data_IF_048322105342
#
_entry.id   IF_048322105342
#
_cell.length_a   1.000
_cell.length_b   1.000
_cell.length_c   1.000
_cell.angle_alpha   90.00
_cell.angle_beta   90.00
_cell.angle_gamma   90.00
#
_symmetry.space_group_name_H-M   'P 1'
#
loop_
_entity.id
_entity.type
_entity.pdbx_description
1 polymer ?
#
# COMPACT_ATOMS: atom_id res chain seq x y z
N UNK A 1 0.98 4.70 -0.64
CA UNK A 1 0.60 3.45 0.25
C UNK A 1 0.07 4.26 1.38
N UNK A 2 1.05 4.82 2.71
CA UNK A 2 0.34 5.34 3.75
C UNK A 2 -1.12 6.23 3.44
N UNK A 3 -1.33 7.03 2.92
CA UNK A 3 -2.39 7.87 2.49
C UNK A 3 -3.49 6.39 1.91
N UNK A 4 -3.66 5.62 1.52
CA UNK A 4 -4.25 4.70 1.33
C UNK A 4 -5.08 3.76 2.45
N UNK A 5 -3.91 3.26 3.29
CA UNK A 5 -4.05 2.73 4.46
C UNK A 5 -5.18 3.48 5.39
N UNK A 6 -4.46 4.49 5.96
CA UNK A 6 -5.01 5.54 6.94
C UNK A 6 -6.10 6.09 6.75
N UNK A 7 -6.46 6.43 4.67
CA UNK A 7 -7.71 6.91 4.41
C UNK A 7 -8.36 7.81 5.30
N UNK A 8 -8.38 8.39 6.74
CA UNK A 8 -9.48 9.01 6.87
C UNK A 8 -9.30 10.54 7.20
N UNK A 9 -10.33 11.20 6.38
CA UNK A 9 -9.80 12.99 6.07
C UNK A 9 -9.58 13.67 8.08
N UNK A 10 -10.24 13.28 8.74
CA UNK A 10 -10.56 13.43 9.59
C UNK A 10 -8.95 13.51 10.74
N UNK A 11 -8.43 12.22 10.79
CA UNK A 11 -7.39 11.70 10.89
C UNK A 11 -6.06 12.37 10.31
N UNK A 12 -6.19 12.42 9.00
CA UNK A 12 -5.71 13.02 8.25
C UNK A 12 -5.12 14.58 8.27
N UNK A 13 -6.72 15.68 8.80
CA UNK A 13 -6.51 16.35 8.98
C UNK A 13 -5.57 17.28 10.18
N UNK A 14 -6.23 16.11 11.20
CA UNK A 14 -5.43 16.55 12.87
C UNK A 14 -3.85 15.98 12.63
N UNK A 15 -3.93 15.12 11.93
CA UNK A 15 -1.94 14.77 11.63
C UNK A 15 -1.13 16.05 10.96
N UNK A 16 -2.04 16.77 10.23
CA UNK A 16 -1.50 18.02 8.99
C UNK A 16 -1.39 19.02 10.36
N UNK A 17 -2.65 19.42 10.84
CA UNK A 17 -2.40 20.29 12.25
C UNK A 17 -0.91 19.94 13.43
N UNK A 18 -1.22 18.92 13.74
CA UNK A 18 -0.31 18.14 14.64
C UNK A 18 1.65 18.57 14.33
N UNK A 19 1.55 17.94 13.10
CA UNK A 19 2.49 18.25 12.35
C UNK A 19 2.81 19.50 12.13
N UNK A 20 2.24 20.62 11.74
CA UNK A 20 2.65 21.76 11.21
C UNK A 20 2.88 22.64 12.68
N UNK A 21 2.14 22.18 13.80
CA UNK A 21 2.15 22.89 15.39
C UNK A 21 3.84 22.50 15.97
N UNK A 22 3.95 21.62 15.69
CA UNK A 22 5.53 20.44 16.03
C UNK A 22 6.21 20.99 15.62
N UNK A 23 6.39 21.39 14.47
CA UNK A 23 7.53 22.01 13.40
C UNK A 23 7.82 23.38 13.42
N UNK A 24 6.89 24.41 14.10
CA UNK A 24 7.43 25.08 14.69
C UNK A 24 8.09 25.00 15.99
N UNK A 25 8.16 24.17 17.02
CA UNK A 25 8.52 23.55 18.02
C UNK A 25 9.87 23.15 17.94
N UNK A 26 10.18 22.59 16.94
CA UNK A 26 11.47 21.21 16.94
C UNK A 26 11.97 22.01 15.56
N UNK A 27 12.23 23.09 15.17
CA UNK A 27 13.03 23.82 14.39
C UNK A 27 14.47 23.40 14.35
N UNK A 28 14.65 23.53 15.35
CA UNK A 28 16.69 23.14 16.19
C UNK A 28 17.33 21.34 15.69
N UNK A 29 16.01 20.48 15.91
CA UNK A 29 16.53 19.56 15.73
C UNK A 29 15.78 18.91 13.79
N UNK A 30 17.21 18.63 13.53
CA UNK A 30 16.67 18.12 11.89
C UNK A 30 16.22 16.91 11.99
N UNK A 31 15.92 15.85 12.36
CA UNK A 31 15.66 14.50 12.31
C UNK A 31 13.98 14.62 12.48
N UNK A 32 14.01 15.25 13.53
CA UNK A 32 12.59 15.57 14.14
C UNK A 32 11.73 16.42 12.46
N UNK A 33 12.46 17.68 12.51
CA UNK A 33 11.71 18.11 11.22
C UNK A 33 11.73 17.50 9.55
N UNK A 34 12.67 16.50 9.33
CA UNK A 34 12.01 15.58 7.88
C UNK A 34 10.97 14.84 8.49
N UNK A 35 11.35 14.18 9.44
CA UNK A 35 9.85 13.40 9.83
C UNK A 35 8.86 13.97 10.05
N UNK A 36 8.79 14.91 10.58
CA UNK A 36 7.19 15.94 10.36
C UNK A 36 6.78 16.56 8.93
N UNK A 37 8.18 16.58 8.16
CA UNK A 37 7.84 17.54 7.02
C UNK A 37 6.95 16.15 5.90
N UNK A 38 7.88 14.75 6.44
CA UNK A 38 7.32 13.36 5.41
C UNK A 38 6.03 13.11 5.73
N UNK A 39 5.62 13.49 7.44
CA UNK A 39 4.39 12.61 7.55
C UNK A 39 3.27 14.10 7.50
N UNK A 40 3.48 15.69 7.09
CA UNK A 40 2.75 16.36 6.52
C UNK A 40 2.67 15.89 5.08
N UNK A 41 3.22 15.62 4.18
CA UNK A 41 3.02 14.62 2.81
C UNK A 41 1.96 13.97 2.92
N UNK A 42 2.33 12.88 3.27
CA UNK A 42 1.93 11.45 4.03
C UNK A 42 0.26 11.89 4.33
N UNK A 43 -0.27 12.63 5.50
CA UNK A 43 -1.52 13.12 5.88
C UNK A 43 -2.21 13.81 5.05
N UNK A 44 -1.52 14.57 3.57
CA UNK A 44 -2.36 14.84 3.02
C UNK A 44 -2.72 14.00 1.54
N UNK A 45 -1.79 13.38 1.78
CA UNK A 45 -2.41 11.89 0.72
C UNK A 45 -3.86 11.68 1.88
N UNK A 46 -3.72 11.10 2.69
CA UNK A 46 -4.38 10.59 4.08
C UNK A 46 -5.82 11.28 3.86
N UNK A 47 -5.55 12.66 3.52
CA UNK A 47 -7.11 13.46 3.63
C UNK A 47 -7.61 13.39 2.19
N UNK A 48 -6.58 12.87 1.16
CA UNK A 48 -7.50 12.63 -0.32
C UNK A 48 -7.54 11.37 -0.58
N UNK A 49 -7.35 10.53 0.12
CA UNK A 49 -8.55 9.23 0.06
C UNK A 49 -9.08 9.14 1.48
N UNK A 50 -9.14 9.39 2.20
CA UNK A 50 -10.37 9.71 2.83
C UNK A 50 -11.64 10.52 2.44
N UNK A 51 -11.59 11.75 1.57
CA UNK A 51 -12.84 12.43 0.92
C UNK A 51 -13.03 10.91 0.21
N UNK A 52 -11.96 10.59 -0.72
CA UNK A 52 -12.28 9.67 -1.47
C UNK A 52 -13.29 8.48 -0.89
N UNK A 53 -13.09 7.64 -0.04
CA UNK A 53 -13.69 6.68 0.85
C UNK A 53 -14.84 7.34 1.51
N UNK A 54 -14.72 8.70 1.41
CA UNK A 54 -16.09 9.23 1.89
C UNK A 54 -15.87 9.34 4.03
N UNK A 55 -15.09 9.07 4.10
CA UNK A 55 -14.52 8.88 5.49
C UNK A 55 -13.88 9.62 6.40
N UNK A 56 -14.35 10.27 7.34
CA UNK A 56 -14.12 10.83 8.42
C UNK A 56 -14.46 10.85 9.85
N UNK A 57 -13.40 10.49 10.57
CA UNK A 57 -13.32 10.04 11.82
C UNK A 57 -14.54 8.89 11.67
N UNK A 58 -13.89 7.72 10.74
CA UNK A 58 -14.87 6.79 10.82
C UNK A 58 -16.13 7.61 9.99
N UNK A 59 -17.35 7.12 10.40
CA UNK A 59 -19.17 7.45 9.99
C UNK A 59 -19.50 8.56 10.13
N UNK A 60 -18.54 9.86 11.11
CA UNK A 60 -19.12 10.97 11.62
C UNK A 60 -19.27 12.11 10.40
N UNK A 61 -18.54 11.52 9.60
CA UNK A 61 -18.93 12.73 7.93
C UNK A 61 -19.49 12.09 7.22
N UNK A 62 -20.33 10.90 7.19
CA UNK A 62 -21.64 10.50 6.45
C UNK A 62 -22.71 11.19 7.37
N UNK A 63 -22.96 10.79 8.79
CA UNK A 63 -23.85 11.31 9.35
C UNK A 63 -23.78 12.91 10.06
N UNK A 64 -22.73 13.72 9.92
CA UNK A 64 -23.13 15.38 10.06
C UNK A 64 -22.75 16.43 8.82
N UNK A 65 -22.48 15.41 7.41
CA UNK A 65 -21.65 16.24 6.49
C UNK A 65 -22.34 15.53 5.29
N UNK A 66 -23.05 14.31 5.36
CA UNK A 66 -24.01 14.03 3.57
C UNK A 66 -22.79 13.72 2.89
N UNK A 67 -21.29 13.27 3.36
CA UNK A 67 -20.22 13.02 2.60
C UNK A 67 -20.63 11.36 1.86
N UNK A 68 -21.24 11.58 0.70
CA UNK A 68 -21.46 10.18 0.03
C UNK A 68 -19.72 9.74 -0.17
N UNK A 69 -19.59 8.15 -0.20
CA UNK A 69 -17.96 7.82 -0.92
C UNK A 69 -18.31 8.02 -2.19
N UNK A 70 -16.92 8.89 -2.59
CA UNK A 70 -16.97 9.09 -4.22
C UNK A 70 -16.54 7.36 -5.25
N UNK A 71 -16.03 6.95 -4.08
CA UNK A 71 -15.38 5.77 -5.17
C UNK A 71 -16.03 4.47 -4.54
N UNK A 72 -15.58 3.91 -3.12
CA UNK A 72 -16.52 2.74 -2.34
C UNK A 72 -16.26 2.96 -0.86
N UNK A 73 -16.95 2.75 -0.18
CA UNK A 73 -17.56 2.49 1.18
C UNK A 73 -15.89 1.35 1.29
N UNK A 74 -15.04 1.64 2.17
CA UNK A 74 -14.23 0.13 2.69
C UNK A 74 -14.88 -0.71 3.53
N UNK A 75 -15.66 -0.47 4.18
CA UNK A 75 -16.21 -1.19 5.20
C UNK A 75 -17.41 -2.20 4.65
N UNK A 76 -18.21 -1.22 3.19
CA UNK A 76 -19.11 -2.62 2.81
C UNK A 76 -18.95 -3.07 1.55
N UNK A 77 -17.58 -2.67 0.65
CA UNK A 77 -16.90 -2.99 -0.40
C UNK A 77 -15.33 -3.51 -0.15
N UNK A 78 -15.91 -4.40 0.52
CA UNK A 78 -14.24 -5.23 0.69
C UNK A 78 -13.76 -5.96 0.03
N UNK A 79 -14.04 -6.85 -0.94
CA UNK A 79 -13.57 -6.99 -2.24
C UNK A 79 -13.10 -6.33 -3.05
N UNK A 80 -13.98 -4.92 -3.39
CA UNK A 80 -13.05 -4.18 -4.37
C UNK A 80 -11.78 -3.24 -3.83
N UNK A 81 -12.27 -3.32 -2.19
CA UNK A 81 -10.85 -2.82 -1.77
C UNK A 81 -9.64 -3.58 -1.75
N UNK A 82 -9.73 -4.93 -1.81
CA UNK A 82 -8.95 -5.72 -1.84
C UNK A 82 -8.44 -5.68 -3.69
N UNK A 83 -9.35 -6.37 -4.23
CA UNK A 83 -8.97 -5.87 -6.21
C UNK A 83 -7.78 -4.66 -5.96
N UNK A 84 -8.31 -2.84 -5.49
CA UNK A 84 -7.66 -2.18 -5.70
C UNK A 84 -6.16 -2.14 -5.14
N UNK A 85 -6.02 -3.04 -3.60
CA UNK A 85 -5.07 -3.03 -2.77
C UNK A 85 -3.70 -3.87 -3.40
N UNK A 86 -4.49 -5.15 -4.15
CA UNK A 86 -4.14 -6.46 -5.62
C UNK A 86 -3.26 -5.57 -6.53
N UNK A 87 -4.23 -4.30 -7.01
CA UNK A 87 -3.75 -3.82 -8.52
C UNK A 87 -2.78 -2.94 -8.32
N UNK A 88 -3.12 -2.15 -7.10
CA UNK A 88 -1.76 -1.36 -6.87
C UNK A 88 -0.16 -1.88 -6.71
N UNK A 89 0.02 -3.15 -5.94
CA UNK A 89 0.77 -3.60 -5.84
C UNK A 89 1.34 -4.28 -6.73
N UNK A 90 0.56 -5.11 -7.91
CA UNK A 90 0.71 -5.84 -9.11
C UNK A 90 1.37 -4.68 -9.97
N UNK A 91 1.20 -3.25 -10.15
CA UNK A 91 1.73 -2.39 -10.87
C UNK A 91 2.57 -1.65 -10.02
N UNK A 92 3.02 -1.90 -8.64
CA UNK A 92 4.44 -1.71 -8.08
C UNK A 92 5.26 -2.23 -8.63
N UNK A 93 4.44 -3.80 -8.38
CA UNK A 93 5.79 -4.88 -8.56
C UNK A 93 6.16 -5.09 -10.27
N UNK A 94 5.37 -4.69 -11.15
CA UNK A 94 5.98 -4.46 -12.64
C UNK A 94 6.51 -3.23 -12.41
N UNK A 95 6.53 -2.26 -12.30
CA UNK A 95 7.35 -0.97 -11.58
C UNK A 95 8.90 -1.46 -11.45
N UNK A 96 8.94 -2.19 -10.31
CA UNK A 96 10.13 -2.49 -9.94
C UNK A 96 10.85 -3.99 -10.89
N UNK A 97 9.68 -4.71 -11.78
CA UNK A 97 10.47 -5.58 -12.21
C UNK A 97 11.48 -5.10 -13.54
N UNK A 98 10.04 -3.80 -14.12
CA UNK A 98 10.71 -2.87 -15.62
C UNK A 98 11.76 -2.43 -15.03
N UNK A 99 12.16 -1.63 -13.79
CA UNK A 99 13.28 -0.93 -13.59
C UNK A 99 14.50 -1.95 -13.51
N UNK A 100 14.73 -2.94 -13.18
CA UNK A 100 15.04 -4.47 -13.12
C UNK A 100 15.73 -4.37 -14.68
N UNK A 101 14.78 -4.48 -15.35
CA UNK A 101 15.20 -4.85 -16.89
C UNK A 101 16.06 -3.85 -17.36
N UNK A 102 15.63 -2.67 -17.04
CA UNK A 102 16.47 -1.49 -17.44
C UNK A 102 18.12 -1.94 -17.09
N UNK A 103 18.37 -1.44 -15.65
CA UNK A 103 19.69 -2.02 -14.88
C UNK A 103 20.23 -3.24 -15.29
N UNK A 104 19.48 -4.49 -15.29
CA UNK A 104 20.15 -5.82 -16.59
C UNK A 104 20.54 -5.24 -17.54
N UNK A 105 19.95 -4.09 -18.39
CA UNK A 105 20.18 -3.70 -19.47
C UNK A 105 21.33 -2.70 -19.74
N UNK A 106 21.94 -2.23 -18.57
CA UNK A 106 23.03 -1.33 -18.71
C UNK A 106 23.98 -2.21 -18.20
N UNK A 107 23.71 -2.92 -17.70
CA UNK A 107 25.11 -4.13 -17.13
C UNK A 107 25.40 -5.05 -18.23
N UNK A 108 24.98 -4.77 -19.26
CA UNK A 108 24.92 -6.21 -21.05
C UNK A 108 24.65 -7.41 -19.99
N UNK A 109 23.91 -7.89 -19.17
CA UNK A 109 23.62 -9.20 -19.13
C UNK A 109 22.42 -9.34 -19.54
N UNK A 110 22.80 -10.09 -20.43
CA UNK A 110 21.11 -10.54 -21.52
C UNK A 110 20.56 -11.61 -20.72
N UNK A 111 21.08 -12.64 -20.06
CA UNK A 111 20.13 -13.76 -19.63
C UNK A 111 19.43 -13.09 -18.62
N UNK A 112 20.08 -12.08 -17.71
CA UNK A 112 19.19 -11.71 -16.57
C UNK A 112 18.04 -10.76 -17.20
N UNK A 113 18.21 -9.83 -18.16
CA UNK A 113 17.38 -8.97 -18.87
C UNK A 113 16.13 -9.63 -19.08
N UNK A 114 16.65 -11.01 -19.78
CA UNK A 114 15.41 -11.68 -20.79
C UNK A 114 14.60 -12.89 -19.24
N UNK A 115 14.76 -12.95 -18.40
CA UNK A 115 14.79 -13.54 -16.91
C UNK A 115 13.68 -12.66 -16.35
N UNK A 116 13.81 -11.42 -16.04
CA UNK A 116 12.97 -10.26 -15.84
C UNK A 116 11.96 -9.94 -16.30
N UNK A 117 12.47 -10.20 -18.03
CA UNK A 117 11.02 -10.11 -19.16
C UNK A 117 10.29 -11.15 -18.79
N UNK A 118 10.29 -12.11 -18.74
CA UNK A 118 9.71 -13.72 -18.69
C UNK A 118 8.82 -13.47 -16.86
N UNK A 119 9.45 -12.99 -16.43
CA UNK A 119 8.84 -12.83 -15.10
C UNK A 119 7.71 -11.92 -14.74
N UNK A 120 7.69 -10.70 -15.68
CA UNK A 120 6.91 -9.77 -15.98
C UNK A 120 5.48 -10.15 -16.95
N UNK A 121 5.73 -11.37 -18.19
CA UNK A 121 5.00 -11.64 -18.84
C UNK A 121 4.06 -12.49 -18.02
N UNK A 122 4.83 -13.76 -16.90
CA UNK A 122 4.10 -14.41 -16.41
C UNK A 122 3.43 -13.96 -15.03
N UNK A 123 3.57 -12.62 -14.48
CA UNK A 123 2.65 -11.95 -13.54
C UNK A 123 1.39 -11.31 -14.40
N UNK A 124 1.79 -10.81 -15.71
CA UNK A 124 0.96 -10.74 -16.53
C UNK A 124 -0.13 -11.30 -16.71
N UNK A 125 0.01 -12.51 -17.15
CA UNK A 125 -1.06 -13.58 -17.20
C UNK A 125 -1.78 -14.29 -16.29
N UNK A 126 -0.57 -14.43 -15.06
CA UNK A 126 -1.58 -14.86 -13.68
C UNK A 126 -2.04 -13.86 -13.61
N UNK A 127 -2.26 -12.29 -13.57
CA UNK A 127 -3.51 -11.34 -13.21
C UNK A 127 -4.70 -11.42 -14.52
N UNK A 128 -4.13 -11.83 -15.84
CA UNK A 128 -5.58 -11.85 -16.68
C UNK A 128 -6.14 -13.32 -15.97
N UNK A 129 -5.63 -13.71 -15.92
CA UNK A 129 -6.00 -15.20 -15.47
C UNK A 129 -7.56 -15.76 -14.14
N UNK A 130 -6.52 -14.24 -13.24
CA UNK A 130 -7.62 -13.91 -11.82
C UNK A 130 -9.01 -13.18 -12.69
N UNK A 131 -8.75 -12.13 -13.18
CA UNK A 131 -9.50 -11.03 -13.74
C UNK A 131 -10.57 -12.11 -14.77
N UNK A 132 -9.98 -12.93 -15.47
CA UNK A 132 -11.02 -13.85 -16.14
C UNK A 132 -11.96 -14.65 -15.29
N UNK A 133 -11.29 -14.95 -13.58
CA UNK A 133 -12.01 -15.78 -13.16
C UNK A 133 -13.64 -15.13 -12.26
N UNK A 134 -13.28 -13.68 -12.19
CA UNK A 134 -13.64 -12.76 -11.81
C UNK A 134 -15.22 -12.27 -12.57
N UNK A 135 -14.93 -13.03 -13.97
CA UNK A 135 -15.83 -12.65 -14.85
C UNK A 135 -15.71 -11.68 -15.57
N UNK A 136 -14.67 -10.94 -15.34
CA UNK A 136 -14.26 -9.52 -16.21
C UNK A 136 -13.75 -9.76 -17.68
N UNK A 137 -13.47 -10.62 -18.05
CA UNK A 137 -12.74 -11.37 -19.19
C UNK A 137 -13.78 -12.50 -19.83
N UNK A 138 -14.00 -12.55 -21.05
CA UNK A 138 -14.49 -13.70 -21.60
C UNK A 138 -13.50 -15.25 -21.07
N UNK A 139 -14.51 -16.15 -20.68
CA UNK A 139 -13.88 -17.09 -19.85
C UNK A 139 -12.97 -18.15 -21.27
N UNK A 140 -13.25 -18.17 -22.85
CA UNK A 140 -12.56 -18.25 -23.95
C UNK A 140 -11.41 -18.00 -23.65
N UNK A 141 -10.57 -17.20 -22.88
CA UNK A 141 -9.63 -16.39 -22.70
C UNK A 141 -8.68 -17.07 -21.22
N UNK A 142 -9.54 -17.74 -20.82
CA UNK A 142 -8.52 -18.37 -19.31
C UNK A 142 -7.70 -19.93 -19.90
N UNK A 143 -8.14 -20.34 -20.67
CA UNK A 143 -7.57 -21.94 -21.33
C UNK A 143 -6.03 -21.20 -22.33
N UNK A 144 -6.51 -20.43 -23.26
CA UNK A 144 -5.15 -19.93 -23.65
C UNK A 144 -4.02 -19.62 -22.83
N UNK A 145 -4.55 -18.42 -21.86
CA UNK A 145 -3.15 -18.05 -20.86
C UNK A 145 -2.80 -19.06 -19.78
N UNK A 146 -2.89 -20.58 -19.34
CA UNK A 146 -3.09 -21.05 -18.75
C UNK A 146 -2.16 -21.88 -19.77
N UNK A 147 -2.27 -22.23 -20.59
CA UNK A 147 -1.26 -22.94 -21.97
C UNK A 147 0.41 -22.19 -21.92
N UNK A 148 -0.07 -20.69 -22.15
CA UNK A 148 1.16 -20.00 -22.49
C UNK A 148 2.06 -19.39 -20.95
N UNK A 149 1.33 -19.66 -19.93
CA UNK A 149 1.82 -19.76 -18.73
C UNK A 149 2.40 -20.77 -18.46
N UNK A 150 1.69 -22.03 -18.69
CA UNK A 150 2.82 -23.17 -18.71
C UNK A 150 4.27 -23.13 -19.93
N UNK A 151 3.78 -22.71 -21.04
CA UNK A 151 5.13 -22.68 -22.28
C UNK A 151 5.99 -21.82 -21.26
N UNK A 152 5.41 -21.07 -20.41
CA UNK A 152 6.38 -19.54 -20.25
C UNK A 152 7.48 -20.64 -18.80
N UNK A 153 7.00 -21.50 -18.43
CA UNK A 153 7.71 -22.00 -17.43
C UNK A 153 8.74 -22.64 -17.31
N UNK A 154 9.22 -23.53 -18.53
CA UNK A 154 10.64 -24.21 -18.87
C UNK A 154 11.18 -23.02 -19.22
N UNK A 155 11.00 -21.88 -20.08
CA UNK A 155 11.83 -20.60 -20.02
C UNK A 155 12.44 -20.16 -18.88
N UNK A 156 11.41 -19.90 -17.89
CA UNK A 156 11.82 -19.69 -16.45
C UNK A 156 13.40 -20.14 -16.02
N UNK A 157 13.04 -21.73 -16.10
CA UNK A 157 14.15 -22.64 -15.36
C UNK A 157 15.28 -22.32 -16.15
N UNK A 158 15.30 -22.38 -17.84
CA UNK A 158 16.43 -21.95 -18.91
C UNK A 158 16.96 -20.79 -17.93
N UNK A 159 16.11 -19.80 -17.72
CA UNK A 159 16.66 -18.41 -17.58
C UNK A 159 17.30 -17.97 -16.29
N UNK A 160 16.75 -18.51 -15.27
CA UNK A 160 16.97 -17.90 -14.00
C UNK A 160 18.14 -19.07 -13.51
N UNK A 161 17.68 -20.19 -13.87
CA UNK A 161 18.38 -21.70 -12.85
C UNK A 161 17.26 -22.25 -12.11
N UNK A 162 17.98 -22.91 -11.28
CA UNK A 162 17.04 -23.47 -9.95
C UNK A 162 16.34 -22.35 -9.27
N UNK A 163 16.60 -21.58 -9.37
CA UNK A 163 16.24 -20.18 -8.02
C UNK A 163 14.78 -19.52 -9.12
N UNK A 164 14.86 -19.55 -10.76
CA UNK A 164 13.54 -19.15 -11.03
C UNK A 164 11.84 -19.31 -10.24
N UNK A 165 12.04 -20.70 -10.28
CA UNK A 165 10.22 -20.85 -9.63
C UNK A 165 10.14 -20.20 -8.21
N UNK A 166 11.22 -20.48 -7.00
CA UNK A 166 10.92 -19.78 -6.18
C UNK A 166 10.84 -17.84 -6.21
N UNK A 167 11.84 -17.31 -7.35
CA UNK A 167 11.49 -16.15 -7.28
C UNK A 167 10.21 -15.56 -7.54
N UNK A 168 9.78 -16.73 -8.31
CA UNK A 168 8.26 -16.66 -9.24
C UNK A 168 7.48 -16.23 -7.90
N UNK A 169 7.41 -17.46 -7.27
CA UNK A 169 6.28 -17.48 -6.37
C UNK A 169 6.77 -16.28 -5.10
N UNK A 170 8.13 -15.72 -5.10
CA UNK A 170 8.23 -14.80 -4.32
C UNK A 170 7.91 -13.67 -4.87
N UNK A 171 7.63 -13.09 -6.37
CA UNK A 171 6.71 -11.79 -7.42
C UNK A 171 5.50 -12.50 -6.85
N UNK A 172 4.99 -13.23 -6.70
CA UNK A 172 3.03 -13.30 -6.58
C UNK A 172 2.81 -13.46 -5.04
N UNK A 173 3.65 -13.62 -4.02
CA UNK A 173 3.53 -12.83 -2.41
C UNK A 173 3.88 -11.58 -2.28
N UNK A 174 4.97 -11.36 -3.44
CA UNK A 174 4.89 -9.63 -2.99
C UNK A 174 3.64 -9.52 -3.63
N UNK A 175 2.77 -9.53 -4.17
CA UNK A 175 1.67 -9.03 -4.43
C UNK A 175 0.62 -9.05 -3.85
N UNK A 176 0.78 -10.38 -2.81
CA UNK A 176 -0.32 -10.62 -1.74
C UNK A 176 -0.55 -10.07 -0.99
N UNK A 177 1.22 -9.40 -0.39
CA UNK A 177 1.63 -8.78 0.26
C UNK A 177 1.01 -7.27 0.99
N UNK A 178 0.80 -6.79 -0.81
CA UNK A 178 -0.48 -5.44 -0.31
C UNK A 178 -1.63 -5.69 -0.42
N UNK A 179 -2.13 -6.88 -0.20
CA UNK A 179 -3.60 -7.25 0.62
C UNK A 179 -3.35 -6.19 2.28
N UNK A 180 -2.38 -6.23 2.94
CA UNK A 180 -2.32 -5.51 3.96
C UNK A 180 -2.63 -4.19 3.96
N UNK A 181 -2.79 -3.54 2.54
CA UNK A 181 -2.85 -2.18 2.58
C UNK A 181 -4.82 -1.87 3.00
N UNK A 182 -5.28 -2.56 2.81
CA UNK A 182 -7.01 -2.95 2.68
C UNK A 182 -6.76 -3.23 4.09
N UNK A 183 -6.35 -4.65 4.37
CA UNK A 183 -6.60 -5.00 6.13
C UNK A 183 -6.11 -4.06 6.94
N UNK A 184 -5.11 -3.55 7.36
CA UNK A 184 -4.97 -2.21 7.95
C UNK A 184 -5.88 -1.25 8.33
N UNK A 185 -5.91 -0.48 7.18
CA UNK A 185 -7.53 0.19 6.44
C UNK A 185 -8.75 0.32 7.13
N UNK A 186 -8.66 -1.18 7.03
CA UNK A 186 -10.41 -1.53 7.14
C UNK A 186 -10.68 -1.73 9.19
N UNK A 187 -9.16 -2.48 9.45
CA UNK A 187 -8.93 -2.13 11.19
C UNK A 187 -9.34 -0.64 11.47
N UNK A 188 -8.88 0.10 10.99
CA UNK A 188 -8.54 1.49 11.42
C UNK A 188 -10.11 1.85 11.47
N UNK A 189 -10.91 2.08 10.19
CA UNK A 189 -12.40 2.59 9.91
C UNK A 189 -13.29 1.70 10.91
N UNK A 190 -12.68 0.39 11.35
CA UNK A 190 -13.61 -0.42 12.54
C UNK A 190 -13.65 0.12 13.52
N UNK A 191 -12.23 -0.08 13.89
CA UNK A 191 -12.26 1.07 15.13
C UNK A 191 -12.86 2.07 15.55
N UNK A 192 -12.89 2.98 14.21
CA UNK A 192 -13.28 4.10 14.58
C UNK A 192 -14.81 4.12 14.43
N UNK A 193 -15.39 3.53 13.48
CA UNK A 193 -16.99 2.73 13.98
C UNK A 193 -17.52 2.62 15.25
N UNK A 194 -16.47 1.16 16.07
CA UNK A 194 -16.63 1.21 17.54
C UNK A 194 -16.59 2.12 18.03
N UNK A 195 -16.14 2.87 18.09
CA UNK A 195 -15.77 4.58 19.28
C UNK A 195 -16.97 5.08 18.91
N UNK A 196 -17.44 5.05 17.93
CA UNK A 196 -18.40 6.28 17.13
C UNK A 196 -19.62 5.20 18.12
N UNK A 197 -20.06 4.24 18.14
CA UNK A 197 -21.11 3.23 18.53
C UNK A 197 -20.68 3.22 20.43
N UNK A 198 -19.97 2.95 20.60
CA UNK A 198 -19.84 2.88 22.34
C UNK A 198 -19.59 4.13 23.04
N UNK A 199 -19.55 5.78 22.28
CA UNK A 199 -20.05 6.52 22.44
C UNK A 199 -21.63 6.96 22.61
N UNK A 200 -22.50 6.51 21.73
CA UNK A 200 -23.85 6.04 21.48
C UNK A 200 -24.45 5.85 22.50
N UNK A 201 -24.21 4.28 23.13
CA UNK A 201 -24.62 3.47 23.92
C UNK A 201 -24.16 3.61 25.30
N UNK A 202 -23.29 4.65 25.68
CA UNK A 202 -22.74 4.52 27.08
C UNK A 202 -24.70 5.49 27.59
N UNK A 203 -25.00 6.04 26.93
CA UNK A 203 -26.76 6.92 27.48
C UNK A 203 -26.41 7.86 28.36
N UNK A 204 -25.04 8.42 28.99
CA UNK A 204 -24.29 9.62 29.45
C UNK A 204 -23.28 10.40 28.48
N UNK A 205 -23.23 11.36 28.52
CA UNK A 205 -22.56 11.90 27.31
C UNK A 205 -21.08 12.27 27.99
N UNK A 206 -21.00 12.34 29.05
CA UNK A 206 -19.42 12.39 29.47
C UNK A 206 -18.94 11.25 28.99
N UNK A 207 -19.39 9.91 29.80
CA UNK A 207 -18.58 8.87 29.72
C UNK A 207 -18.40 8.56 28.27
N UNK A 208 -19.86 8.68 27.13
CA UNK A 208 -19.43 8.45 25.75
C UNK A 208 -18.10 8.97 24.93
N UNK A 209 -18.40 10.16 25.24
CA UNK A 209 -17.30 11.57 24.89
C UNK A 209 -15.89 10.81 25.38
N UNK A 210 -15.62 10.15 26.93
CA UNK A 210 -13.96 9.58 27.01
C UNK A 210 -13.93 8.94 26.36
N UNK A 211 -14.93 7.71 26.15
CA UNK A 211 -14.66 6.21 25.58
C UNK A 211 -14.59 6.21 24.34
N UNK A 212 -15.07 7.25 23.56
CA UNK A 212 -14.84 7.56 21.97
C UNK A 212 -13.41 8.21 21.82
N UNK A 213 -12.98 9.44 22.44
CA UNK A 213 -11.68 10.39 22.60
C UNK A 213 -10.88 9.27 22.66
N UNK A 214 -10.54 8.24 23.83
CA UNK A 214 -9.25 7.61 24.13
C UNK A 214 -9.57 6.08 23.00
N UNK A 215 -10.30 5.97 22.27
CA UNK A 215 -10.46 4.91 21.27
C UNK A 215 -10.22 5.65 19.87
N UNK A 216 -10.78 7.03 19.66
CA UNK A 216 -10.05 7.57 18.61
C UNK A 216 -8.46 8.19 18.71
N UNK A 217 -7.83 8.50 19.76
CA UNK A 217 -6.82 8.83 20.22
C UNK A 217 -5.55 7.12 19.82
N UNK A 218 -5.94 6.13 20.01
CA UNK A 218 -5.77 5.00 20.21
C UNK A 218 -5.76 4.68 18.57
N UNK A 219 -6.40 5.12 17.66
CA UNK A 219 -6.76 4.72 16.09
C UNK A 219 -5.67 6.04 15.21
N UNK A 220 -5.48 7.30 15.90
CA UNK A 220 -4.42 7.82 15.52
C UNK A 220 -3.51 7.25 15.77
N UNK A 221 -2.81 7.30 16.76
CA UNK A 221 -1.46 6.20 16.87
C UNK A 221 -1.14 5.26 15.94
N UNK A 222 -2.05 4.25 16.03
CA UNK A 222 -2.31 2.90 15.11
C UNK A 222 -1.95 3.28 14.08
N UNK A 223 -2.65 4.55 12.93
CA UNK A 223 -2.95 5.32 11.88
C UNK A 223 -1.73 5.87 11.44
N UNK A 224 -0.84 6.24 12.41
CA UNK A 224 0.23 6.28 12.13
C UNK A 224 1.53 5.62 12.00
N UNK A 225 1.62 4.82 13.02
CA UNK A 225 2.67 4.06 13.05
C UNK A 225 2.40 2.71 12.02
N UNK A 226 1.75 1.76 11.85
CA UNK A 226 1.19 0.46 11.10
C UNK A 226 1.61 1.04 9.59
N UNK A 227 0.66 2.40 9.06
CA UNK A 227 0.74 2.57 8.09
C UNK A 227 1.89 3.25 7.40
N UNK A 228 3.17 3.67 8.64
CA UNK A 228 4.35 4.21 8.08
C UNK A 228 5.51 2.72 7.90
N UNK A 229 5.44 2.14 9.03
CA UNK A 229 6.26 0.86 9.23
C UNK A 229 5.74 -0.11 7.83
N UNK A 230 4.44 -0.11 7.52
CA UNK A 230 3.93 -1.44 6.20
C UNK A 230 4.63 -0.50 4.90
N UNK A 231 3.98 0.79 4.89
CA UNK A 231 4.42 1.70 3.34
C UNK A 231 6.05 1.08 3.50
N UNK A 232 6.88 1.42 4.40
CA UNK A 232 8.37 0.96 3.97
C UNK A 232 8.68 -0.49 3.76
N UNK A 233 7.94 -1.17 4.55
CA UNK A 233 8.71 -2.78 4.25
C UNK A 233 8.29 -2.56 2.47
N UNK A 234 6.91 -2.20 1.96
CA UNK A 234 6.39 -2.47 0.63
C UNK A 234 7.54 -1.44 -0.76
N UNK A 235 8.01 -0.57 0.26
CA UNK A 235 9.55 -0.31 -0.54
C UNK A 235 10.67 -1.05 -0.89
N UNK A 236 11.27 -1.24 0.52
CA UNK A 236 12.41 -1.96 0.78
C UNK A 236 12.85 -3.24 0.24
N UNK A 237 11.47 -4.43 0.72
CA UNK A 237 11.10 -5.45 0.57
C UNK A 237 10.91 -5.88 -0.79
N UNK A 238 10.05 -5.57 -1.19
CA UNK A 238 9.03 -5.68 -2.09
C UNK A 238 9.64 -5.04 -3.25
N UNK A 239 10.15 -3.69 -3.40
CA UNK A 239 10.46 -2.85 -4.48
C UNK A 239 11.68 -2.93 -4.86
N UNK A 240 12.89 -2.36 -4.13
CA UNK A 240 13.84 -2.33 -4.46
C UNK A 240 14.66 -3.59 -4.01
N UNK A 241 14.37 -4.34 -3.62
CA UNK A 241 14.82 -6.21 -4.03
C UNK A 241 14.56 -6.22 -5.90
N UNK A 242 13.94 -5.32 -6.34
CA UNK A 242 13.83 -5.71 -7.67
C UNK A 242 14.91 -5.18 -8.66
N UNK A 243 15.63 -4.29 -8.00
CA UNK A 243 16.37 -3.65 -8.96
C UNK A 243 17.61 -3.39 -8.69
N UNK A 244 17.51 -2.82 -7.19
CA UNK A 244 18.90 -2.43 -6.50
C UNK A 244 19.65 -3.83 -5.66
N UNK A 245 21.07 -3.61 -6.31
CA UNK A 245 22.24 -4.57 -5.72
C UNK A 245 22.56 -3.76 -4.79
N UNK A 246 22.44 -4.29 -3.44
CA UNK A 246 23.48 -4.18 -2.38
C UNK A 246 24.27 -4.24 -2.03
N UNK A 247 25.38 -3.50 -1.28
CA UNK A 247 26.71 -3.43 -1.34
C UNK A 247 27.93 -2.70 -1.96
N UNK A 248 26.96 -1.73 -2.52
CA UNK A 248 27.68 -0.09 -3.34
C UNK A 248 28.77 0.43 -2.10
N UNK A 249 29.81 1.18 -2.16
CA UNK A 249 30.91 1.89 -1.86
C UNK A 249 29.61 3.49 -1.40
N UNK A 250 29.98 3.66 -0.35
CA UNK A 250 29.45 4.94 -0.12
C UNK A 250 30.45 5.97 -0.57
N UNK A 251 29.56 6.38 -1.40
CA UNK A 251 30.30 8.20 -1.91
C UNK A 251 31.05 9.16 -0.70
N UNK A 252 32.30 9.28 -0.33
CA UNK A 252 32.65 10.23 0.84
C UNK A 252 33.68 11.29 -0.24
N UNK A 253 32.84 12.52 -0.23
CA UNK A 253 33.81 13.49 -0.59
C UNK A 253 34.73 13.57 0.43
N UNK A 254 35.77 14.31 -0.50
CA UNK A 254 37.25 14.84 0.21
C UNK A 254 36.59 15.92 1.47
N UNK A 255 36.79 16.09 2.56
CA UNK A 255 36.62 17.34 3.42
C UNK A 255 37.60 18.16 3.28
N UNK A 256 37.26 19.51 3.22
CA UNK A 256 38.23 20.50 3.51
C UNK A 256 38.17 20.69 4.75
#
# INVERSE_FOLDING_TARGET
FFGMILGDAGYGTVLIVLAWVLKKRYRKKQFIYDALRILRFCAAYAVFFGILYGEFFGDLGHRLFGLEPVCFERRIAVIPALVFALATGAAHLILGLSLGVVTALRKRSRREALFRLVSILAVLMVIVLVLSAFGLFPGALGRPVVLILLALTPLLFFTGGILAPLEFLKNLGNIVSYARIMAIGLTSVLLAFVANQIAGLTGDIVTGVIAAALLHFLNIILGVFAPAIHSLRLHYVEFFSKFLEHGGRRFEPLRR
#
